data_IF_107047788817
#
_entry.id   IF_107047788817
#
_cell.length_a   1.000
_cell.length_b   1.000
_cell.length_c   1.000
_cell.angle_alpha   90.00
_cell.angle_beta   90.00
_cell.angle_gamma   90.00
#
_symmetry.space_group_name_H-M   'P 1'
#
loop_
_entity.id
_entity.type
_entity.pdbx_description
1 polymer ?
#
# COMPACT_ATOMS: atom_id res chain seq x y z
N UNK A 1 0.11 -0.05 -1.29
CA UNK A 1 0.09 1.30 -1.43
C UNK A 1 0.25 1.72 -2.71
N UNK A 2 -0.74 3.21 -3.16
CA UNK A 2 -1.03 3.96 -3.86
C UNK A 2 0.31 4.86 -3.90
N UNK A 3 0.43 5.77 -4.94
CA UNK A 3 1.25 7.03 -4.54
C UNK A 3 0.74 7.40 -3.68
N UNK A 4 -0.16 7.91 -3.67
CA UNK A 4 -0.86 8.83 -2.38
C UNK A 4 -0.37 8.66 -1.38
N UNK A 5 -0.76 7.06 -0.42
CA UNK A 5 -0.26 6.48 0.44
C UNK A 5 1.67 6.79 0.70
N UNK A 6 2.27 6.92 -0.29
CA UNK A 6 3.80 7.03 -0.36
C UNK A 6 3.77 8.82 0.11
N UNK A 7 2.92 9.52 -0.12
CA UNK A 7 3.11 10.89 -0.33
C UNK A 7 3.06 11.44 1.08
N UNK A 8 1.49 10.72 1.68
CA UNK A 8 1.57 11.31 3.17
C UNK A 8 2.52 10.67 4.13
N UNK A 9 2.86 9.49 3.89
CA UNK A 9 3.97 8.80 4.50
C UNK A 9 5.35 10.18 5.06
N UNK A 10 5.76 9.73 3.53
CA UNK A 10 6.59 11.05 2.99
C UNK A 10 6.26 12.60 4.14
N UNK A 11 5.15 12.91 3.90
CA UNK A 11 4.51 14.48 5.02
C UNK A 11 4.59 14.06 6.56
N UNK A 12 4.04 13.05 7.09
CA UNK A 12 4.40 12.27 9.10
C UNK A 12 5.63 12.49 8.53
N UNK A 13 7.19 12.94 8.02
CA UNK A 13 8.16 12.13 8.70
C UNK A 13 9.16 13.53 8.17
N UNK A 14 8.30 14.71 7.65
CA UNK A 14 8.54 15.76 7.36
C UNK A 14 9.86 15.77 5.71
N UNK A 15 9.43 14.79 5.10
CA UNK A 15 10.11 14.49 3.85
C UNK A 15 9.58 15.20 2.81
N UNK A 16 10.00 15.70 1.54
CA UNK A 16 9.30 15.70 0.35
C UNK A 16 9.08 14.36 -0.58
N UNK A 17 7.62 13.97 -0.79
CA UNK A 17 6.83 12.95 -1.54
C UNK A 17 8.02 12.45 -2.68
N UNK A 18 8.69 10.90 -2.47
CA UNK A 18 9.37 10.41 -2.98
C UNK A 18 8.85 10.42 -4.32
N UNK A 19 9.85 10.37 -5.49
CA UNK A 19 9.61 11.07 -6.97
C UNK A 19 9.34 9.31 -7.66
N UNK A 20 8.63 9.35 -8.70
CA UNK A 20 8.57 8.17 -9.27
C UNK A 20 10.11 7.99 -10.30
N UNK A 21 10.71 6.45 -10.19
CA UNK A 21 12.08 6.51 -10.67
C UNK A 21 12.21 6.87 -11.74
N UNK A 22 11.11 6.43 -12.58
CA UNK A 22 11.18 6.34 -14.05
C UNK A 22 10.86 7.69 -14.70
N UNK A 23 10.36 8.38 -13.74
CA UNK A 23 10.22 10.45 -13.96
C UNK A 23 11.60 11.14 -14.00
N UNK A 24 12.38 10.33 -13.25
CA UNK A 24 13.46 10.98 -12.46
C UNK A 24 14.80 10.12 -12.93
N UNK A 25 15.05 9.46 -13.65
CA UNK A 25 16.54 8.10 -13.41
C UNK A 25 17.83 8.78 -13.44
N UNK A 26 18.06 10.45 -13.42
CA UNK A 26 19.12 10.57 -12.99
C UNK A 26 18.96 11.61 -11.64
N UNK A 27 17.85 11.20 -11.34
CA UNK A 27 17.61 12.16 -9.80
C UNK A 27 18.56 11.63 -8.59
N UNK A 28 18.34 12.78 -7.99
CA UNK A 28 18.72 12.43 -6.32
C UNK A 28 18.15 11.87 -5.75
N UNK A 29 18.63 10.58 -5.10
CA UNK A 29 17.83 9.87 -4.66
C UNK A 29 17.95 9.64 -2.74
N UNK A 30 18.99 10.26 -2.22
CA UNK A 30 19.41 10.61 -0.96
C UNK A 30 17.63 10.59 -0.04
N UNK A 31 16.94 11.44 -0.41
CA UNK A 31 15.51 11.85 0.20
C UNK A 31 14.45 10.78 -0.22
N UNK A 32 15.00 9.84 -1.13
CA UNK A 32 13.48 8.96 -1.32
C UNK A 32 13.54 8.79 -2.81
N UNK A 33 12.76 7.82 -3.32
CA UNK A 33 12.13 7.29 -4.53
C UNK A 33 11.15 5.75 -4.72
N UNK A 34 10.27 6.34 -5.58
CA UNK A 34 9.36 5.25 -5.41
C UNK A 34 9.53 4.30 -6.56
N UNK A 35 10.13 3.08 -6.71
CA UNK A 35 9.69 2.12 -7.18
C UNK A 35 8.10 1.50 -7.69
N UNK A 36 7.37 1.61 -7.27
CA UNK A 36 6.11 1.22 -7.36
C UNK A 36 5.64 0.72 -8.90
N UNK A 37 5.04 -0.10 -9.24
CA UNK A 37 3.95 0.33 -10.65
C UNK A 37 3.10 -0.40 -10.15
N UNK A 38 1.57 0.27 -10.35
CA UNK A 38 0.73 0.14 -10.65
C UNK A 38 -0.02 -1.46 -10.86
N UNK A 39 -1.04 -2.65 -10.18
CA UNK A 39 -1.41 -3.50 -10.88
C UNK A 39 -0.11 -4.70 -10.88
N UNK A 40 1.11 -4.11 -10.83
CA UNK A 40 2.22 -4.90 -10.48
C UNK A 40 1.97 -6.32 -10.13
N UNK A 41 2.38 -7.86 -9.61
CA UNK A 41 2.45 -9.19 -9.38
C UNK A 41 3.78 -9.20 -8.54
N UNK A 42 3.62 -10.27 -7.83
CA UNK A 42 5.12 -10.73 -7.24
C UNK A 42 6.04 -11.37 -7.94
N UNK A 43 5.38 -12.53 -8.90
CA UNK A 43 5.84 -12.62 -9.85
C UNK A 43 5.57 -12.34 -11.48
N UNK A 44 6.80 -12.82 -12.42
CA UNK A 44 7.11 -12.27 -13.54
C UNK A 44 5.75 -12.64 -14.82
N UNK A 45 5.26 -13.84 -14.46
CA UNK A 45 4.11 -14.59 -14.80
C UNK A 45 3.14 -13.88 -14.31
N UNK A 46 2.52 -12.87 -13.45
CA UNK A 46 1.34 -12.68 -13.08
C UNK A 46 0.91 -11.56 -13.68
N UNK A 47 2.26 -10.82 -14.31
CA UNK A 47 2.57 -9.63 -14.94
C UNK A 47 1.98 -9.61 -16.88
N UNK A 48 1.81 -10.85 -17.48
CA UNK A 48 1.84 -11.40 -18.33
C UNK A 48 0.82 -11.70 -19.23
N UNK A 49 -0.26 -11.20 -18.43
CA UNK A 49 -2.19 -11.69 -18.83
C UNK A 49 -3.00 -10.39 -18.57
N UNK A 50 -2.95 -9.64 -17.84
CA UNK A 50 -3.78 -8.74 -17.61
C UNK A 50 -3.52 -7.25 -18.11
N UNK A 51 -2.31 -6.74 -17.77
CA UNK A 51 -1.67 -5.19 -18.08
C UNK A 51 -0.42 -5.30 -18.58
N UNK A 52 -0.09 -4.96 -19.66
CA UNK A 52 0.82 -5.23 -20.34
C UNK A 52 1.88 -3.91 -20.23
N UNK A 53 1.50 -3.10 -19.06
CA UNK A 53 2.61 -1.91 -18.81
C UNK A 53 2.90 -1.94 -17.44
N UNK A 54 2.72 -3.23 -16.73
CA UNK A 54 3.07 -3.26 -15.49
C UNK A 54 4.85 -3.37 -15.20
N UNK A 55 5.37 -2.90 -14.60
CA UNK A 55 6.85 -3.34 -14.03
C UNK A 55 6.68 -4.65 -13.13
N UNK A 56 7.25 -5.75 -13.15
CA UNK A 56 6.95 -6.44 -12.19
C UNK A 56 7.78 -6.62 -11.05
N UNK A 57 7.72 -6.79 -9.62
CA UNK A 57 8.12 -6.83 -8.32
C UNK A 57 9.95 -6.84 -8.67
N UNK A 58 10.45 -8.40 -9.68
CA UNK A 58 11.40 -8.25 -9.76
C UNK A 58 12.38 -7.33 -10.67
N UNK A 59 11.92 -6.53 -11.37
CA UNK A 59 12.12 -5.45 -11.92
C UNK A 59 12.43 -4.13 -11.55
N UNK A 60 11.36 -3.96 -10.36
CA UNK A 60 11.59 -2.86 -9.24
C UNK A 60 12.63 -2.94 -9.04
N UNK A 61 12.99 -4.21 -7.92
CA UNK A 61 14.07 -4.58 -7.05
C UNK A 61 15.66 -4.31 -7.79
N UNK A 62 15.41 -4.37 -9.42
CA UNK A 62 16.24 -3.96 -10.33
C UNK A 62 16.66 -2.39 -10.34
N UNK A 63 15.44 -1.82 -10.11
CA UNK A 63 15.81 0.10 -10.37
C UNK A 63 16.02 -0.27 -8.89
N UNK A 64 15.80 -0.50 -7.64
CA UNK A 64 16.60 -0.13 -6.57
C UNK A 64 17.92 -0.39 -6.30
N UNK A 65 18.44 -1.44 -7.13
CA UNK A 65 19.62 -2.05 -6.68
C UNK A 65 20.98 -0.75 -7.71
N UNK A 66 19.86 -0.36 -8.50
CA UNK A 66 20.28 0.38 -9.39
C UNK A 66 20.92 1.40 -8.97
N UNK A 67 19.85 2.30 -8.10
CA UNK A 67 19.70 3.24 -7.07
C UNK A 67 20.72 3.44 -6.01
N UNK A 68 20.93 2.16 -5.20
CA UNK A 68 21.68 1.94 -4.05
C UNK A 68 23.00 1.88 -4.75
N UNK A 69 23.40 1.14 -5.85
CA UNK A 69 25.08 1.50 -6.26
C UNK A 69 25.13 3.03 -6.70
N UNK A 70 24.31 3.57 -6.68
CA UNK A 70 24.64 5.51 -6.68
C UNK A 70 25.00 6.16 -5.23
N UNK A 71 23.83 5.67 -4.58
CA UNK A 71 24.03 5.76 -3.28
C UNK A 71 24.85 5.77 -2.51
N UNK A 72 25.57 4.56 -2.97
CA UNK A 72 27.02 3.47 -2.81
C UNK A 72 28.20 4.78 -2.91
N UNK A 73 27.79 5.33 -4.14
CA UNK A 73 29.22 5.86 -4.71
C UNK A 73 28.92 7.39 -3.95
N UNK A 74 28.17 7.92 -4.02
CA UNK A 74 27.64 9.36 -3.05
C UNK A 74 28.08 8.67 -1.45
N UNK A 75 27.78 8.68 -0.73
CA UNK A 75 27.44 7.80 0.38
C UNK A 75 28.90 7.40 1.24
N UNK A 76 29.74 6.43 -0.02
CA UNK A 76 30.52 5.93 0.64
C UNK A 76 30.01 4.40 1.45
N UNK A 77 31.22 4.66 2.86
CA UNK A 77 30.51 3.86 4.19
C UNK A 77 29.53 4.29 4.70
N UNK A 78 28.94 5.44 4.58
CA UNK A 78 27.38 5.88 5.45
C UNK A 78 26.06 5.09 4.51
N UNK A 79 26.38 4.71 3.47
CA UNK A 79 25.44 3.71 3.01
C UNK A 79 24.47 2.29 3.75
N UNK A 80 25.25 1.97 4.77
CA UNK A 80 24.56 0.85 5.66
C UNK A 80 23.72 1.61 6.25
N UNK A 81 24.13 3.20 6.99
CA UNK A 81 24.01 3.89 7.89
C UNK A 81 22.55 4.36 7.28
N UNK A 82 22.34 5.03 6.46
CA UNK A 82 21.56 5.40 5.24
C UNK A 82 20.02 4.54 5.33
N UNK A 83 20.71 3.28 4.85
CA UNK A 83 19.68 2.30 4.54
C UNK A 83 18.86 1.61 5.67
N UNK A 84 19.18 1.52 6.55
CA UNK A 84 19.49 1.35 7.55
C UNK A 84 18.26 1.66 8.64
N UNK A 85 18.52 3.48 8.46
CA UNK A 85 17.67 4.18 9.00
C UNK A 85 16.32 4.93 7.97
N UNK A 86 16.46 4.15 6.82
CA UNK A 86 15.22 4.30 5.69
C UNK A 86 13.72 3.39 5.97
N UNK A 87 12.89 3.39 5.91
CA UNK A 87 11.36 2.88 5.66
C UNK A 87 11.31 2.22 4.11
N UNK A 88 11.08 0.76 4.08
CA UNK A 88 10.77 0.06 3.34
C UNK A 88 9.70 -0.70 3.58
N UNK A 89 8.44 0.08 2.60
CA UNK A 89 7.31 -0.95 2.19
C UNK A 89 7.67 -2.53 1.58
N UNK A 90 8.44 -2.94 0.92
CA UNK A 90 8.56 -4.11 0.28
C UNK A 90 9.69 -5.11 0.96
N UNK A 91 9.86 -6.20 1.60
CA UNK A 91 11.18 -6.78 2.17
C UNK A 91 12.31 -6.67 1.12
N UNK A 92 13.70 -6.46 1.35
CA UNK A 92 14.84 -6.05 0.34
C UNK A 92 15.93 -6.15 1.91
N UNK A 93 15.80 -6.94 2.90
CA UNK A 93 16.80 -7.12 3.86
C UNK A 93 17.93 -7.24 3.31
N UNK A 94 18.23 -8.06 2.49
CA UNK A 94 19.72 -8.59 1.90
C UNK A 94 20.13 -7.16 1.10
N UNK A 95 19.43 -6.24 0.92
CA UNK A 95 19.88 -5.03 0.22
C UNK A 95 20.16 -4.10 1.23
N UNK A 96 20.39 -4.32 2.49
CA UNK A 96 20.90 -3.51 3.79
C UNK A 96 19.65 -2.76 4.52
N UNK A 97 18.08 -3.10 4.40
CA UNK A 97 16.81 -2.00 5.07
C UNK A 97 16.93 -3.21 6.37
N UNK A 98 16.01 -2.46 6.65
CA UNK A 98 16.20 -2.71 8.62
C UNK A 98 14.66 -2.59 8.95
N UNK A 99 14.38 -1.48 8.74
CA UNK A 99 12.92 -1.02 9.16
C UNK A 99 12.15 -1.27 8.10
N UNK A 100 10.67 -2.21 8.64
CA UNK A 100 10.05 -2.47 6.89
C UNK A 100 8.31 -1.94 7.60
N UNK A 101 7.62 -1.45 7.12
CA UNK A 101 6.17 -1.03 6.81
C UNK A 101 5.19 -2.28 5.67
N UNK A 102 4.90 -3.16 6.69
CA UNK A 102 3.71 -4.24 6.05
C UNK A 102 2.40 -3.82 6.23
N UNK A 103 1.76 -4.08 4.85
CA UNK A 103 0.48 -3.87 5.19
C UNK A 103 -0.24 -5.12 4.97
N UNK A 104 -1.35 -5.60 5.42
CA UNK A 104 -1.80 -6.90 5.11
C UNK A 104 -3.20 -6.46 4.12
N UNK A 105 -3.69 -7.91 3.62
CA UNK A 105 -4.80 -7.12 2.34
C UNK A 105 -5.59 -7.00 2.76
N UNK A 106 -6.45 -6.16 2.38
CA UNK A 106 -7.69 -4.87 2.67
C UNK A 106 -9.06 -6.13 2.57
N UNK A 107 -10.50 -5.81 3.13
CA UNK A 107 -11.45 -6.09 2.96
C UNK A 107 -12.09 -6.28 1.44
N UNK A 108 -11.23 -7.30 0.37
CA UNK A 108 -10.95 -7.04 -0.59
C UNK A 108 -12.17 -7.90 -1.62
N UNK A 109 -13.20 -8.62 -0.69
CA UNK A 109 -14.07 -9.27 -1.15
C UNK A 109 -15.52 -8.19 -1.33
N UNK A 110 -15.51 -6.75 -0.53
CA UNK A 110 -15.99 -5.73 -0.51
C UNK A 110 -15.82 -4.61 -1.58
N UNK A 111 -14.61 -4.87 -2.69
CA UNK A 111 -14.19 -4.15 -3.45
C UNK A 111 -15.90 -3.62 -4.48
N UNK A 112 -15.92 -2.89 -4.88
CA UNK A 112 -16.93 -2.44 -6.14
C UNK A 112 -17.10 -3.60 -7.17
N UNK A 113 -15.68 -3.63 -7.41
CA UNK A 113 -15.25 -4.86 -8.58
C UNK A 113 -16.15 -6.25 -8.42
N UNK A 114 -15.71 -6.34 -6.96
CA UNK A 114 -15.84 -7.88 -6.32
C UNK A 114 -17.46 -8.09 -6.34
N UNK A 115 -18.02 -7.02 -5.57
CA UNK A 115 -19.46 -6.86 -5.60
C UNK A 115 -20.13 -6.69 -6.75
N UNK A 116 -19.73 -5.95 -7.87
CA UNK A 116 -20.23 -6.63 -9.30
C UNK A 116 -20.74 -7.90 -9.54
N UNK A 117 -19.70 -9.16 -8.99
CA UNK A 117 -20.55 -10.22 -9.64
C UNK A 117 -21.28 -10.77 -8.66
N UNK A 118 -21.38 -9.68 -7.95
CA UNK A 118 -23.11 -10.53 -6.81
C UNK A 118 -24.12 -9.98 -7.18
N UNK A 119 -25.16 -10.64 -7.39
CA UNK A 119 -26.78 -10.56 -7.54
C UNK A 119 -27.04 -9.08 -6.95
N UNK A 120 -26.34 -9.14 -5.86
CA UNK A 120 -27.07 -8.18 -4.28
C UNK A 120 -26.36 -7.23 -4.17
N UNK A 121 -25.24 -7.06 -5.15
CA UNK A 121 -23.97 -6.05 -4.59
C UNK A 121 -22.90 -6.32 -2.66
N UNK A 122 -23.93 -7.63 -2.49
CA UNK A 122 -23.29 -8.11 -1.15
C UNK A 122 -21.23 -8.51 -1.34
N UNK A 123 -20.85 -8.46 -0.27
CA UNK A 123 -19.45 -8.58 0.11
C UNK A 123 -19.35 -10.43 -0.47
N UNK A 124 -18.07 -10.51 -0.84
CA UNK A 124 -17.76 -11.91 -1.36
C UNK A 124 -17.07 -12.61 0.25
N UNK A 125 -17.26 -13.62 0.62
CA UNK A 125 -17.41 -14.05 2.01
C UNK A 125 -15.79 -14.95 1.87
N UNK A 126 -15.86 -15.54 0.24
CA UNK A 126 -14.55 -16.66 -0.12
C UNK A 126 -13.46 -16.10 -0.18
N UNK A 127 -13.53 -14.74 -0.80
CA UNK A 127 -12.28 -13.74 -1.22
C UNK A 127 -11.88 -13.20 0.02
N UNK A 128 -13.17 -12.93 1.23
CA UNK A 128 -12.71 -12.53 2.68
C UNK A 128 -11.95 -13.22 3.30
N UNK A 129 -12.21 -14.63 2.91
CA UNK A 129 -11.81 -15.47 3.89
C UNK A 129 -10.36 -16.14 3.90
N UNK A 130 -9.80 -15.75 2.24
CA UNK A 130 -8.82 -15.96 1.40
C UNK A 130 -7.93 -14.84 2.33
N UNK A 131 -8.39 -13.45 2.39
CA UNK A 131 -7.53 -12.71 2.29
C UNK A 131 -6.66 -12.81 3.97
N UNK A 132 -7.99 -12.69 4.53
CA UNK A 132 -7.96 -13.29 5.82
C UNK A 132 -6.39 -14.11 6.55
N UNK A 133 -6.88 -15.32 5.55
CA UNK A 133 -6.18 -16.37 6.01
C UNK A 133 -4.66 -15.49 5.43
N UNK A 134 -4.24 -15.40 4.38
CA UNK A 134 -3.19 -14.91 3.78
C UNK A 134 -2.34 -13.66 4.85
N UNK A 135 -3.32 -13.20 5.55
CA UNK A 135 -3.05 -12.02 6.61
C UNK A 135 -2.63 -13.16 7.77
N UNK A 136 -2.82 -13.81 8.32
CA UNK A 136 -2.68 -14.45 9.78
C UNK A 136 -1.38 -15.16 8.96
N UNK A 137 -1.32 -15.82 7.86
CA UNK A 137 0.17 -16.58 7.63
C UNK A 137 1.19 -15.39 7.60
N UNK A 138 1.14 -14.37 6.96
CA UNK A 138 1.86 -13.17 6.69
C UNK A 138 2.60 -12.55 8.13
N UNK A 139 1.05 -12.45 9.50
CA UNK A 139 2.16 -11.85 10.75
C UNK A 139 3.06 -13.17 11.22
N UNK A 140 2.46 -14.62 11.03
CA UNK A 140 3.13 -15.56 11.81
C UNK A 140 4.91 -15.51 11.54
N UNK A 141 4.67 -15.36 9.79
CA UNK A 141 6.12 -14.71 8.93
C UNK A 141 7.03 -14.25 9.46
N UNK A 142 5.90 -13.07 9.78
CA UNK A 142 6.86 -11.91 10.44
C UNK A 142 7.58 -11.60 11.45
N UNK A 143 6.78 -12.61 12.50
CA UNK A 143 7.43 -12.81 13.73
C UNK A 143 8.40 -13.84 13.54
N UNK A 144 8.73 -14.88 12.90
CA UNK A 144 10.05 -15.49 12.86
C UNK A 144 10.97 -14.94 11.87
N UNK A 145 10.90 -14.16 10.97
CA UNK A 145 12.05 -12.98 10.57
C UNK A 145 12.28 -12.18 11.19
N UNK A 146 11.70 -11.66 12.59
CA UNK A 146 12.09 -11.07 13.43
C UNK A 146 13.30 -11.48 14.56
N UNK A 147 13.36 -13.24 14.03
CA UNK A 147 13.69 -14.01 15.32
C UNK A 147 14.76 -14.59 14.62
N UNK A 148 14.82 -14.79 13.05
CA UNK A 148 15.70 -14.78 12.40
C UNK A 148 17.06 -13.63 12.28
N UNK A 149 16.43 -12.91 12.01
CA UNK A 149 17.05 -11.40 10.77
C UNK A 149 17.80 -10.62 12.17
N UNK A 150 19.01 -10.52 12.17
CA UNK A 150 19.50 -9.67 13.12
C UNK A 150 19.24 -7.76 12.59
N UNK A 151 18.56 -7.50 13.84
CA UNK A 151 18.54 -5.47 13.27
C UNK A 151 16.70 -5.87 12.59
N UNK A 152 16.31 -6.86 11.95
CA UNK A 152 14.86 -6.72 11.29
C UNK A 152 13.73 -6.23 12.53
N UNK A 153 13.55 -5.14 11.68
CA UNK A 153 12.53 -3.96 12.23
C UNK A 153 11.29 -4.34 11.65
N UNK A 154 9.70 -3.92 11.79
CA UNK A 154 8.92 -4.33 11.49
C UNK A 154 7.65 -3.51 12.28
N UNK A 155 6.95 -2.90 11.23
CA UNK A 155 5.45 -2.58 11.53
C UNK A 155 4.41 -3.14 10.74
N UNK A 156 3.80 -3.87 11.46
CA UNK A 156 2.42 -4.66 10.15
C UNK A 156 1.21 -3.69 10.54
N UNK A 157 0.15 -3.16 9.54
CA UNK A 157 -0.63 -3.09 9.71
C UNK A 157 -1.84 -3.38 9.30
N UNK A 158 -2.66 -4.22 9.86
CA UNK A 158 -3.98 -4.50 9.82
C UNK A 158 -5.36 -3.97 8.99
N UNK A 159 -4.47 -3.74 7.67
CA UNK A 159 -5.59 -3.30 7.08
C UNK A 159 -7.18 -4.11 6.57
N UNK A 160 -6.96 -5.35 6.91
CA UNK A 160 -8.22 -6.21 6.80
C UNK A 160 -9.38 -5.31 8.17
N UNK A 161 -8.82 -5.35 9.10
CA UNK A 161 -9.99 -4.71 10.60
C UNK A 161 -10.03 -3.40 9.94
N UNK A 162 -8.98 -3.01 9.61
CA UNK A 162 -9.52 -1.21 9.11
C UNK A 162 -10.59 -1.12 8.10
N UNK A 163 -10.53 -1.78 7.26
CA UNK A 163 -11.73 -2.06 5.77
C UNK A 163 -12.90 -2.31 6.26
N UNK A 164 -12.90 -3.42 7.23
CA UNK A 164 -14.43 -3.72 7.81
C UNK A 164 -15.11 -2.77 8.58
N UNK A 165 -14.10 -1.90 9.59
CA UNK A 165 -14.35 -0.87 10.25
C UNK A 165 -15.58 0.41 8.93
N UNK A 166 -14.47 0.83 8.17
CA UNK A 166 -14.89 1.20 7.18
C UNK A 166 -16.44 1.23 6.55
N UNK A 167 -16.51 0.10 6.23
CA UNK A 167 -18.02 -1.21 5.59
C UNK A 167 -19.22 -1.18 6.92
N UNK A 168 -18.54 -1.50 8.07
CA UNK A 168 -19.70 -1.48 9.13
C UNK A 168 -20.08 -0.08 9.75
N UNK A 169 -18.73 0.59 10.09
CA UNK A 169 -19.65 1.88 10.91
C UNK A 169 -18.93 3.06 9.91
N UNK A 170 -19.63 3.34 8.46
CA UNK A 170 -19.08 4.03 7.72
C UNK A 170 -19.10 5.68 8.29
N UNK A 171 -20.16 5.97 8.69
CA UNK A 171 -20.63 7.68 9.53
C UNK A 171 -19.14 7.59 10.39
N UNK A 172 -18.83 7.36 10.90
CA UNK A 172 -17.84 7.53 11.73
C UNK A 172 -16.48 7.95 11.98
N UNK A 173 -16.40 7.88 10.32
CA UNK A 173 -15.25 7.86 8.91
C UNK A 173 -15.87 9.49 8.01
N UNK A 174 -16.79 9.86 8.24
CA UNK A 174 -17.13 10.75 7.19
C UNK A 174 -17.69 9.97 6.14
N UNK A 175 -18.03 8.47 5.83
CA UNK A 175 -18.33 8.22 4.34
C UNK A 175 -20.11 7.98 4.74
N UNK A 176 -20.50 7.92 3.49
CA UNK A 176 -22.15 7.75 3.14
C UNK A 176 -21.61 6.73 2.35
N UNK A 177 -21.16 6.55 1.59
CA UNK A 177 -21.36 5.26 0.06
C UNK A 177 -20.02 4.38 0.34
N UNK A 178 -20.09 3.37 0.67
CA UNK A 178 -18.79 2.12 0.59
C UNK A 178 -19.21 0.95 0.03
N UNK A 179 -20.10 0.72 -1.09
CA UNK A 179 -20.54 -0.05 -1.89
C UNK A 179 -20.14 0.51 -3.63
N UNK A 180 -20.30 1.85 -3.58
CA UNK A 180 -20.11 2.24 -5.07
C UNK A 180 -18.94 2.76 -5.20
N UNK A 181 -18.17 2.55 -6.56
CA UNK A 181 -17.01 3.62 -7.00
C UNK A 181 -17.66 5.22 -7.30
N UNK A 182 -16.89 6.48 -6.70
CA UNK A 182 -17.22 7.00 -6.90
C UNK A 182 -16.54 7.55 -8.35
N UNK A 183 -15.63 7.10 -9.45
CA UNK A 183 -15.29 6.79 -10.83
C UNK A 183 -15.53 5.78 -11.51
N UNK A 184 -16.66 5.76 -12.47
CA UNK A 184 -16.99 4.72 -13.07
C UNK A 184 -18.32 4.33 -14.16
N UNK A 185 -18.55 3.91 -14.52
CA UNK A 185 -20.19 3.19 -15.15
C UNK A 185 -20.58 2.27 -14.64
N UNK A 186 -21.53 2.31 -14.97
CA UNK A 186 -23.36 0.74 -14.82
C UNK A 186 -23.09 0.71 -13.33
N UNK A 187 -23.52 -0.57 -13.09
CA UNK A 187 -23.82 -0.92 -11.36
C UNK A 187 -22.93 -0.78 -10.30
N UNK A 188 -22.96 -0.29 -9.45
CA UNK A 188 -22.09 0.11 -8.42
C UNK A 188 -20.95 0.90 -9.03
N UNK A 189 -20.74 1.60 -10.14
CA UNK A 189 -19.89 2.37 -11.07
C UNK A 189 -18.99 1.22 -10.97
N UNK A 190 -18.88 -0.17 -11.37
CA UNK A 190 -17.56 -1.13 -11.35
C UNK A 190 -17.89 -1.68 -12.27
N UNK A 191 -18.73 -1.62 -13.37
CA UNK A 191 -19.05 -2.39 -15.01
C UNK A 191 -17.88 -1.99 -15.66
N UNK A 192 -17.49 -0.01 -15.74
CA UNK A 192 -16.13 -0.26 -16.84
C UNK A 192 -15.24 0.74 -15.65
N UNK A 193 -13.79 0.32 -15.76
CA UNK A 193 -13.26 1.97 -14.91
C UNK A 193 -13.09 3.04 -15.44
N UNK A 194 -12.91 3.16 -14.47
CA UNK A 194 -12.14 4.93 -14.20
C UNK A 194 -11.60 5.48 -15.82
N UNK A 195 -12.18 5.63 -16.61
CA UNK A 195 -11.51 6.22 -18.14
C UNK A 195 -12.50 7.47 -17.94
N UNK A 196 -10.90 8.75 -19.32
CA UNK A 196 -11.80 9.34 -19.79
C UNK A 196 -12.95 9.65 -19.80
N UNK A 197 -14.07 8.88 -20.51
CA UNK A 197 -15.80 8.63 -20.52
C UNK A 197 -16.27 8.33 -19.48
N UNK A 198 -15.59 8.18 -17.86
CA UNK A 198 -16.54 7.58 -16.30
C UNK A 198 -16.92 9.26 -16.35
N UNK A 199 -18.53 8.56 -15.24
CA UNK A 199 -19.05 9.49 -14.25
C UNK A 199 -18.38 9.66 -13.19
N UNK A 200 -18.06 10.65 -13.03
CA UNK A 200 -17.58 10.88 -11.25
C UNK A 200 -18.41 11.20 -10.40
N UNK A 201 -18.80 10.76 -8.78
CA UNK A 201 -19.26 11.60 -7.80
C UNK A 201 -19.04 12.84 -7.54
N UNK A 202 -20.36 13.48 -6.86
CA UNK A 202 -20.26 15.00 -6.49
C UNK A 202 -19.27 14.89 -5.23
N UNK A 203 -19.45 14.24 -4.39
CA UNK A 203 -18.43 14.44 -3.21
C UNK A 203 -17.83 13.45 -3.07
N UNK A 204 -16.40 13.64 -3.33
CA UNK A 204 -15.44 12.03 -3.17
C UNK A 204 -15.14 12.43 -1.67
N UNK A 205 -15.49 13.06 -0.55
CA UNK A 205 -14.86 13.01 0.62
C UNK A 205 -15.87 12.04 1.51
N UNK A 206 -16.95 12.01 1.02
CA UNK A 206 -18.09 10.97 1.61
C UNK A 206 -17.81 9.49 0.85
N UNK A 207 -17.03 8.67 -0.31
CA UNK A 207 -16.96 7.88 -0.71
C UNK A 207 -15.64 7.14 -0.14
N UNK A 208 -15.85 5.97 0.08
CA UNK A 208 -14.89 4.77 0.45
C UNK A 208 -14.14 4.43 -0.74
N UNK A 209 -14.46 4.16 -1.86
CA UNK A 209 -14.00 3.98 -3.24
C UNK A 209 -14.02 4.93 -4.28
N UNK A 210 -12.62 5.65 -4.85
CA UNK A 210 -12.46 6.18 -5.76
C UNK A 210 -13.29 5.63 -7.17
N UNK A 211 -12.20 4.47 -7.47
CA UNK A 211 -12.78 3.48 -8.32
C UNK A 211 -13.07 2.02 -8.00
N UNK A 212 -13.16 0.71 -8.62
CA UNK A 212 -13.48 -0.18 -8.87
C UNK A 212 -12.87 -1.00 -7.79
N UNK A 213 -11.76 -0.26 -7.33
CA UNK A 213 -10.58 -1.50 -6.22
C UNK A 213 -10.04 -0.38 -4.68
N UNK A 214 -9.65 0.99 -5.46
CA UNK A 214 -8.89 1.54 -4.66
C UNK A 214 -9.77 2.83 -4.26
N UNK A 215 -8.99 2.87 -2.70
CA UNK A 215 -10.07 4.27 -1.73
C UNK A 215 -9.50 5.37 -2.45
N UNK A 216 -10.77 6.05 -2.21
CA UNK A 216 -10.44 7.53 -2.72
C UNK A 216 -9.83 8.04 -1.36
N UNK A 217 -8.92 9.85 -1.61
CA UNK A 217 -7.89 10.26 -1.41
C UNK A 217 -8.54 10.61 0.71
N UNK A 218 -9.88 10.71 0.72
CA UNK A 218 -10.50 10.94 1.88
C UNK A 218 -10.12 9.75 3.18
N UNK A 219 -10.09 8.80 2.55
CA UNK A 219 -9.97 7.02 2.80
C UNK A 219 -8.58 7.13 3.26
N UNK A 220 -8.39 7.40 2.17
CA UNK A 220 -6.31 7.02 2.36
C UNK A 220 -5.79 7.49 3.50
N UNK A 221 -6.14 8.91 3.81
CA UNK A 221 -6.10 10.05 4.67
C UNK A 221 -5.99 8.86 5.84
N UNK A 222 -7.22 8.95 6.32
CA UNK A 222 -7.56 8.49 7.54
C UNK A 222 -6.90 7.07 7.78
N UNK A 223 -6.81 6.12 6.88
CA UNK A 223 -5.73 5.10 6.96
C UNK A 223 -4.15 5.57 7.21
N UNK A 224 -3.72 6.06 6.47
CA UNK A 224 -2.40 6.79 6.72
C UNK A 224 -2.40 7.36 8.31
N UNK A 225 -3.50 8.15 8.69
CA UNK A 225 -3.27 8.72 10.16
C UNK A 225 -2.99 7.26 11.09
N UNK A 226 -3.93 6.31 11.15
CA UNK A 226 -3.99 4.89 11.39
C UNK A 226 -2.81 4.39 11.78
N UNK A 227 -2.23 3.96 10.29
CA UNK A 227 -0.96 3.42 10.30
C UNK A 227 0.03 4.08 11.03
N UNK A 228 0.17 5.32 11.07
CA UNK A 228 1.26 6.35 11.72
C UNK A 228 0.85 6.28 13.09
N UNK A 229 -0.11 6.70 13.79
CA UNK A 229 -0.32 7.27 14.52
C UNK A 229 -1.20 6.48 15.86
N UNK A 230 -1.76 5.25 15.35
CA UNK A 230 -2.98 4.45 15.38
C UNK A 230 -2.81 3.86 16.95
N UNK A 231 -3.85 3.65 17.74
CA UNK A 231 -3.76 3.35 18.90
C UNK A 231 -3.21 2.16 19.80
N UNK A 232 -2.29 1.05 18.35
CA UNK A 232 -2.18 0.27 18.74
C UNK A 232 -2.71 -0.83 18.34
N UNK A 233 -3.98 -0.60 18.08
CA UNK A 233 -5.59 -1.36 17.79
C UNK A 233 -5.22 -2.30 16.48
N UNK A 234 -4.35 -1.78 15.42
CA UNK A 234 -4.31 -2.03 14.09
C UNK A 234 -3.09 -2.13 13.95
N UNK A 235 -1.81 -1.63 14.28
CA UNK A 235 -0.29 -1.93 14.37
C UNK A 235 0.02 -2.67 15.23
N UNK A 236 0.79 -3.53 14.56
CA UNK A 236 1.60 -4.37 15.34
C UNK A 236 2.95 -4.53 14.80
N UNK A 237 4.18 -5.28 15.79
CA UNK A 237 4.23 -4.99 17.33
C UNK A 237 4.44 -3.21 18.05
N UNK A 238 4.14 -2.36 16.46
CA UNK A 238 4.59 -1.45 16.73
C UNK A 238 3.95 -0.23 16.15
N UNK A 239 3.59 0.72 16.49
CA UNK A 239 3.31 1.70 15.37
C UNK A 239 4.44 2.60 14.04
N UNK A 240 4.18 3.17 13.05
CA UNK A 240 5.43 3.34 12.18
C UNK A 240 5.98 4.54 12.70
N UNK A 241 5.38 4.89 14.06
CA UNK A 241 6.28 6.48 14.56
C UNK A 241 7.10 5.85 15.43
N UNK A 242 6.96 4.83 16.20
CA UNK A 242 7.60 3.93 17.16
C UNK A 242 8.97 3.70 16.06
N UNK A 243 8.42 2.99 15.29
CA UNK A 243 9.82 2.35 14.44
C UNK A 243 10.85 2.97 13.70
N UNK A 244 10.27 4.30 13.34
CA UNK A 244 11.49 5.11 13.16
C UNK A 244 12.22 5.38 14.39
N UNK A 245 11.68 5.63 15.27
CA UNK A 245 12.47 6.13 16.31
C UNK A 245 13.19 4.99 17.52
N UNK A 246 13.70 3.90 16.75
CA UNK A 246 14.14 3.07 16.63
C UNK A 246 15.96 3.58 15.97
#
# INVERSE_FOLDING_TARGET
MNSFDLNWTAEKVGLASAPPYLEQPNGVFVKGVSFASGGAGIFNTTDESLIKHTIPLAHQLGHFNTVRQRLAKELGSNLQDHLSKSLFPIGIYGLGARKFIVTGIALIGCAPKVRYSSPTGECNKDVNYWAKKYNDELTSMLHELKLELKEFQYSYFDTYSVFTEFVQTPATYGFNETKSACCGLGKLRAKFPCTPLALFCSDRSNHLFWDVYHPTEAAARIFIDMLWRGSGKYTFPMTVEELIAI
#
